data_IF_599059134060
#
_entry.id   IF_599059134060
#
_cell.length_a   1.000
_cell.length_b   1.000
_cell.length_c   1.000
_cell.angle_alpha   90.00
_cell.angle_beta   90.00
_cell.angle_gamma   90.00
#
_symmetry.space_group_name_H-M   'P 1'
#
loop_
_entity.id
_entity.type
_entity.pdbx_description
1 polymer ?
#
# COMPACT_ATOMS: atom_id res chain seq x y z
N UNK A 1 2.28 7.92 1.93
CA UNK A 1 3.35 8.84 0.43
C UNK A 1 3.79 7.11 0.13
N UNK A 2 3.35 6.68 -0.68
CA UNK A 2 4.10 5.32 -1.90
C UNK A 2 5.38 5.37 -2.18
N UNK A 3 6.12 4.63 -2.02
CA UNK A 3 8.04 4.69 -2.04
C UNK A 3 7.91 5.13 -3.98
N UNK A 4 7.15 4.12 -4.50
CA UNK A 4 7.09 4.32 -5.77
C UNK A 4 7.08 5.98 -6.57
N UNK A 5 6.55 6.86 -5.95
CA UNK A 5 6.63 8.70 -5.94
C UNK A 5 8.32 8.55 -6.32
N UNK A 6 8.85 8.21 -5.87
CA UNK A 6 10.55 8.00 -5.84
C UNK A 6 11.06 7.73 -6.54
N UNK A 7 10.49 6.45 -7.60
CA UNK A 7 11.11 5.43 -8.09
C UNK A 7 11.88 6.33 -9.36
N UNK A 8 13.16 5.94 -9.56
CA UNK A 8 13.63 6.66 -11.14
C UNK A 8 13.59 7.96 -11.43
N UNK A 9 13.77 8.61 -10.33
CA UNK A 9 14.22 10.41 -10.05
C UNK A 9 15.24 10.43 -9.65
N UNK A 10 15.73 11.72 -10.19
CA UNK A 10 16.72 12.63 -9.41
C UNK A 10 16.17 12.57 -7.75
N UNK A 11 17.46 12.21 -7.42
CA UNK A 11 17.75 12.42 -5.39
C UNK A 11 17.21 13.80 -5.18
N UNK A 12 17.66 15.15 -5.75
CA UNK A 12 17.10 16.09 -5.51
C UNK A 12 15.44 16.34 -5.55
N UNK A 13 14.69 16.03 -6.65
CA UNK A 13 13.57 15.90 -6.83
C UNK A 13 12.78 14.78 -5.41
N UNK A 14 13.59 13.74 -5.24
CA UNK A 14 12.79 12.83 -3.64
C UNK A 14 13.07 13.31 -2.76
N UNK A 15 14.40 14.51 -2.51
CA UNK A 15 14.27 15.08 -1.38
C UNK A 15 13.40 16.43 -1.06
N UNK A 16 12.89 17.04 -2.41
CA UNK A 16 11.99 18.20 -2.09
C UNK A 16 10.91 17.62 -2.12
N UNK A 17 10.20 16.25 -2.84
CA UNK A 17 8.67 15.82 -2.70
C UNK A 17 8.94 14.97 -1.27
N UNK A 18 9.47 14.47 -0.77
CA UNK A 18 9.88 14.31 0.15
C UNK A 18 9.29 15.31 1.49
N UNK A 19 10.18 16.21 1.44
CA UNK A 19 10.31 17.71 2.32
C UNK A 19 8.29 17.98 1.97
N UNK A 20 8.03 18.44 0.58
CA UNK A 20 6.92 19.08 0.72
C UNK A 20 5.85 18.03 1.37
N UNK A 21 5.81 16.67 0.71
CA UNK A 21 5.00 15.69 2.11
C UNK A 21 4.43 15.84 3.35
N UNK A 22 6.27 16.10 4.45
CA UNK A 22 6.08 15.89 5.61
C UNK A 22 5.40 17.09 6.30
N UNK A 23 6.44 18.17 5.64
CA UNK A 23 5.43 19.46 5.55
C UNK A 23 3.96 19.79 5.56
N UNK A 24 3.49 19.37 4.78
CA UNK A 24 1.72 18.74 4.31
C UNK A 24 1.21 17.81 5.10
N UNK A 25 1.97 17.31 6.62
CA UNK A 25 1.74 16.39 7.20
C UNK A 25 1.27 14.63 6.86
N UNK A 26 2.06 14.38 5.64
CA UNK A 26 1.94 13.03 5.74
C UNK A 26 2.94 12.17 6.59
N UNK A 27 2.81 11.58 7.08
CA UNK A 27 3.21 10.87 8.45
C UNK A 27 3.68 9.26 8.16
N UNK A 28 2.78 8.92 7.07
CA UNK A 28 2.87 7.09 6.41
C UNK A 28 3.66 7.22 5.72
N UNK A 29 5.01 6.39 5.33
CA UNK A 29 5.89 5.93 4.24
C UNK A 29 5.90 4.51 4.02
N UNK A 30 5.24 4.22 2.54
CA UNK A 30 5.06 2.75 2.39
C UNK A 30 6.09 2.34 1.39
N UNK A 31 7.36 1.48 1.84
CA UNK A 31 8.43 0.73 0.43
C UNK A 31 8.44 -0.47 0.25
N UNK A 32 9.34 -0.84 -0.79
CA UNK A 32 9.87 -1.98 -0.81
C UNK A 32 10.82 -1.90 -1.55
N UNK A 33 11.57 -3.33 -1.05
CA UNK A 33 12.86 -3.50 -2.13
C UNK A 33 12.75 -3.61 -3.45
N UNK A 34 11.64 -4.04 -3.68
CA UNK A 34 10.87 -4.93 -5.38
C UNK A 34 10.42 -3.20 -6.04
N UNK A 35 10.26 -2.14 -5.35
CA UNK A 35 10.34 -0.75 -6.06
C UNK A 35 11.60 0.39 -6.90
N UNK A 36 12.70 -1.19 -7.70
CA UNK A 36 13.71 -0.42 -8.21
C UNK A 36 14.76 0.25 -7.04
N UNK A 37 15.02 1.29 -7.60
CA UNK A 37 15.78 2.43 -6.56
C UNK A 37 15.20 3.69 -5.90
N UNK A 38 13.88 3.23 -5.24
CA UNK A 38 12.99 3.57 -4.68
C UNK A 38 13.88 3.72 -3.14
N UNK A 39 14.46 2.88 -2.55
CA UNK A 39 14.98 2.77 -1.13
C UNK A 39 16.19 3.83 -0.89
N UNK A 40 17.34 3.23 -1.82
CA UNK A 40 18.46 4.54 -1.88
C UNK A 40 17.84 5.89 -2.33
N UNK A 41 16.58 6.03 -2.81
CA UNK A 41 16.01 7.47 -2.74
C UNK A 41 15.67 8.51 -1.86
N UNK A 42 14.76 7.08 -1.12
CA UNK A 42 13.91 7.77 -0.03
C UNK A 42 15.15 7.65 1.49
N UNK A 43 15.83 6.79 1.36
CA UNK A 43 16.71 6.94 2.75
C UNK A 43 16.92 8.03 3.07
N UNK A 44 18.07 9.05 1.93
CA UNK A 44 18.61 10.16 2.42
C UNK A 44 17.85 11.51 2.16
N UNK A 45 16.50 10.88 1.72
CA UNK A 45 15.24 12.35 1.78
C UNK A 45 14.56 12.59 2.90
N UNK A 46 14.53 10.93 3.52
CA UNK A 46 14.23 10.95 5.10
C UNK A 46 15.13 11.29 5.82
N UNK A 47 16.24 11.07 6.12
CA UNK A 47 17.06 11.58 7.03
C UNK A 47 17.08 12.36 8.26
N UNK A 48 16.42 13.78 7.30
CA UNK A 48 16.06 14.90 7.99
C UNK A 48 14.65 14.76 8.78
N UNK A 49 13.40 13.79 8.27
CA UNK A 49 12.21 13.53 8.73
C UNK A 49 12.26 12.24 9.64
N UNK A 50 12.83 11.35 9.67
CA UNK A 50 13.02 10.24 10.06
C UNK A 50 11.91 9.98 11.08
N UNK A 51 11.99 10.91 12.65
CA UNK A 51 11.44 10.85 13.84
C UNK A 51 10.09 11.35 13.79
N UNK A 52 9.70 11.95 12.34
CA UNK A 52 8.19 12.58 11.85
C UNK A 52 7.47 11.70 11.49
N UNK A 53 8.12 10.50 10.80
CA UNK A 53 7.48 9.40 10.02
C UNK A 53 7.04 8.20 10.43
N UNK A 54 6.24 7.23 9.76
CA UNK A 54 5.97 6.22 10.26
C UNK A 54 6.38 5.29 8.88
N UNK A 55 7.31 4.82 9.41
CA UNK A 55 8.32 3.95 7.71
C UNK A 55 7.69 2.42 7.52
N UNK A 56 7.05 1.82 6.82
CA UNK A 56 6.65 0.43 6.49
C UNK A 56 7.89 0.32 5.58
N UNK A 57 7.98 -0.96 5.94
CA UNK A 57 8.78 -1.75 4.23
C UNK A 57 8.13 -3.25 4.11
N UNK A 58 8.93 -4.00 3.40
CA UNK A 58 8.16 -5.39 3.21
C UNK A 58 9.11 -6.73 2.58
N UNK A 59 8.85 -7.57 2.26
CA UNK A 59 9.98 -8.70 2.05
C UNK A 59 9.25 -9.37 0.97
N UNK A 60 9.93 -10.47 0.20
CA UNK A 60 9.29 -11.37 -0.86
C UNK A 60 10.17 -12.03 -0.24
N UNK A 61 10.97 -12.68 -0.44
CA UNK A 61 11.08 -14.32 0.13
C UNK A 61 10.84 -14.82 0.91
N UNK A 62 9.85 -14.92 1.64
CA UNK A 62 8.88 -15.82 1.85
C UNK A 62 9.73 -16.77 3.04
N UNK A 63 11.13 -16.99 3.02
CA UNK A 63 11.97 -17.81 4.35
C UNK A 63 12.36 -16.80 4.70
N UNK A 64 13.15 -17.67 6.02
CA UNK A 64 13.14 -16.57 7.51
C UNK A 64 15.01 -16.02 6.79
N UNK A 65 15.46 -17.11 6.46
CA UNK A 65 17.17 -16.53 6.02
C UNK A 65 17.01 -15.19 4.66
N UNK A 66 15.81 -15.17 3.69
CA UNK A 66 15.52 -14.28 3.21
C UNK A 66 14.93 -13.25 3.32
N UNK A 67 13.98 -13.05 3.86
CA UNK A 67 13.54 -11.87 5.17
C UNK A 67 14.64 -11.29 5.35
N UNK A 68 15.21 -12.14 6.46
CA UNK A 68 16.59 -11.27 7.36
C UNK A 68 16.95 -10.55 6.36
N UNK A 69 17.52 -11.28 5.24
CA UNK A 69 18.82 -10.53 4.46
C UNK A 69 17.92 -9.38 3.50
N UNK A 70 16.45 -9.54 3.63
CA UNK A 70 15.94 -8.35 2.69
C UNK A 70 15.55 -7.17 3.66
N UNK A 71 15.85 -7.14 4.90
CA UNK A 71 15.37 -6.57 6.02
C UNK A 71 16.80 -5.39 6.25
N UNK A 72 17.61 -6.59 6.36
CA UNK A 72 19.44 -6.09 6.62
C UNK A 72 19.53 -5.18 5.03
N UNK A 73 19.24 -5.40 4.29
CA UNK A 73 19.22 -4.44 2.91
C UNK A 73 18.70 -3.23 2.89
N UNK A 74 17.42 -3.46 3.04
CA UNK A 74 16.69 -2.37 3.42
C UNK A 74 16.78 -1.20 4.44
N UNK A 75 17.41 -2.08 5.42
CA UNK A 75 17.73 -0.92 6.99
C UNK A 75 18.66 -0.09 5.93
N UNK A 76 20.14 -0.73 5.43
CA UNK A 76 21.25 -0.03 4.75
C UNK A 76 20.73 1.21 3.72
N UNK A 77 19.81 0.53 2.72
CA UNK A 77 18.99 1.34 1.62
C UNK A 77 18.69 2.70 2.02
N UNK A 78 17.99 2.34 3.02
CA UNK A 78 17.13 3.34 4.03
C UNK A 78 17.81 4.40 4.82
N UNK A 79 19.11 4.35 4.84
CA UNK A 79 19.80 4.70 6.03
C UNK A 79 18.85 5.19 7.91
N UNK A 80 18.71 3.90 8.00
CA UNK A 80 18.20 3.50 8.97
C UNK A 80 18.51 2.44 10.00
N UNK A 81 17.90 2.16 11.08
CA UNK A 81 18.44 1.50 11.95
C UNK A 81 17.50 0.51 12.40
N UNK A 82 16.09 1.10 12.02
CA UNK A 82 14.71 0.30 12.26
C UNK A 82 13.82 0.54 11.42
N UNK A 83 13.15 0.23 10.65
CA UNK A 83 11.40 0.57 10.44
C UNK A 83 10.51 0.24 11.16
N UNK A 84 9.27 1.17 11.10
CA UNK A 84 8.23 1.27 11.92
C UNK A 84 7.56 -0.06 11.60
N UNK A 85 6.87 -0.66 10.63
CA UNK A 85 6.46 -1.63 10.08
C UNK A 85 7.14 -2.56 9.13
N UNK A 86 7.19 -3.67 9.25
CA UNK A 86 7.81 -4.81 8.45
C UNK A 86 6.56 -5.59 7.61
N UNK A 87 6.51 -5.99 6.47
CA UNK A 87 5.27 -6.61 6.05
C UNK A 87 5.88 -7.58 5.33
N UNK A 88 4.98 -9.04 4.85
CA UNK A 88 5.30 -9.83 4.05
C UNK A 88 4.29 -9.15 2.70
N UNK A 89 4.83 -8.92 1.80
CA UNK A 89 4.80 -8.58 0.71
C UNK A 89 3.67 -9.18 -0.75
N UNK A 90 2.60 -8.52 -0.70
CA UNK A 90 2.12 -8.94 -2.12
C UNK A 90 1.41 -11.10 -1.64
N UNK A 91 0.83 -10.77 -0.71
CA UNK A 91 0.29 -12.83 -0.26
C UNK A 91 -0.95 -12.65 -1.46
N UNK A 92 -0.56 -13.66 -2.58
CA UNK A 92 -1.63 -13.67 -3.62
C UNK A 92 -2.06 -15.27 -3.57
N UNK A 93 -1.62 -16.22 -3.05
CA UNK A 93 -1.32 -17.40 -3.72
C UNK A 93 -1.06 -18.04 -1.76
N UNK A 94 -1.83 -19.11 -1.85
CA UNK A 94 -1.91 -19.58 -0.56
C UNK A 94 -0.32 -20.78 -0.30
N UNK A 95 0.09 -20.65 -1.04
CA UNK A 95 1.85 -21.34 -0.76
C UNK A 95 2.13 -20.42 -0.74
N UNK A 96 2.04 -18.82 -0.95
CA UNK A 96 3.26 -18.22 -0.12
C UNK A 96 2.47 -17.97 1.23
N UNK A 97 1.28 -18.15 1.48
CA UNK A 97 1.09 -17.77 2.79
C UNK A 97 1.75 -19.52 3.54
N UNK A 98 1.68 -20.33 3.35
CA UNK A 98 2.27 -21.71 4.13
C UNK A 98 3.49 -21.44 4.24
N UNK A 99 4.38 -21.19 3.05
CA UNK A 99 5.52 -20.71 3.46
C UNK A 99 6.15 -19.80 4.42
N UNK A 100 5.62 -18.89 4.24
CA UNK A 100 5.97 -17.26 5.16
C UNK A 100 5.27 -17.60 6.26
N UNK A 101 4.20 -18.39 6.98
CA UNK A 101 4.20 -18.42 7.97
C UNK A 101 4.48 -19.97 8.60
N UNK A 102 4.98 -20.79 8.17
CA UNK A 102 5.26 -21.85 8.19
C UNK A 102 6.72 -21.81 9.06
N UNK A 103 6.99 -23.46 9.19
CA UNK A 103 8.49 -23.33 10.11
C UNK A 103 9.71 -23.12 9.28
N UNK A 104 10.28 -22.34 9.36
CA UNK A 104 11.70 -21.58 8.54
C UNK A 104 10.51 -20.85 8.04
N UNK A 105 9.37 -20.16 7.94
CA UNK A 105 9.28 -18.95 7.31
C UNK A 105 9.64 -17.12 7.50
N UNK A 106 9.23 -16.90 6.54
CA UNK A 106 9.82 -14.92 7.25
C UNK A 106 9.18 -14.74 8.41
N UNK A 107 7.87 -15.38 8.75
CA UNK A 107 7.64 -14.77 9.88
C UNK A 107 8.39 -15.05 11.13
N UNK A 108 9.32 -15.72 11.22
CA UNK A 108 10.20 -16.27 12.35
C UNK A 108 11.42 -15.11 11.89
N UNK A 109 11.63 -14.31 11.03
CA UNK A 109 12.74 -13.29 10.79
C UNK A 109 12.04 -12.39 11.97
N UNK A 110 10.60 -12.50 11.28
CA UNK A 110 9.90 -10.53 11.77
C UNK A 110 9.74 -10.70 13.18
N UNK A 111 9.47 -11.52 14.00
CA UNK A 111 9.75 -12.05 15.23
C UNK A 111 10.85 -11.17 15.78
N UNK A 112 11.91 -12.30 15.38
CA UNK A 112 13.31 -11.93 15.35
C UNK A 112 13.90 -10.53 15.51
N UNK A 113 13.28 -9.53 14.47
CA UNK A 113 13.54 -8.56 13.87
C UNK A 113 13.07 -7.73 15.48
N UNK A 114 11.53 -7.74 15.44
CA UNK A 114 10.68 -6.94 16.64
C UNK A 114 11.58 -7.03 17.74
N UNK A 115 11.87 -8.32 18.22
CA UNK A 115 12.79 -8.59 19.71
C UNK A 115 13.78 -7.49 19.88
N UNK A 116 14.79 -7.54 18.72
CA UNK A 116 16.04 -7.03 18.09
C UNK A 116 15.72 -5.29 18.23
N UNK A 117 14.58 -4.86 17.62
CA UNK A 117 13.68 -3.44 18.00
C UNK A 117 14.75 -2.61 16.37
N UNK A 118 14.85 -3.56 15.86
CA UNK A 118 14.86 -3.38 14.24
C UNK A 118 13.34 -3.39 13.59
N UNK A 119 12.24 -3.71 13.93
CA UNK A 119 10.72 -3.59 13.84
C UNK A 119 9.92 -3.14 14.85
N UNK A 120 9.04 -2.27 14.80
CA UNK A 120 8.18 -2.14 16.17
C UNK A 120 6.44 -3.15 15.32
N UNK A 121 6.34 -2.99 14.48
CA UNK A 121 4.94 -3.87 14.32
C UNK A 121 5.13 -4.29 12.50
N UNK A 122 4.50 -5.94 12.76
CA UNK A 122 4.32 -7.27 11.96
C UNK A 122 2.87 -6.52 11.03
N UNK A 123 3.26 -6.90 9.71
CA UNK A 123 2.12 -6.87 8.84
C UNK A 123 2.13 -7.76 7.81
N UNK A 124 1.23 -7.52 6.57
CA UNK A 124 1.39 -7.87 5.56
C UNK A 124 0.46 -7.08 4.17
N UNK A 125 0.84 -7.56 2.89
CA UNK A 125 0.02 -7.16 2.03
C UNK A 125 -0.61 -8.06 0.78
N UNK A 126 -1.87 -8.18 0.86
CA UNK A 126 -2.16 -8.97 -0.05
C UNK A 126 -3.12 -8.77 -1.24
N UNK A 127 -3.52 -9.96 -2.27
CA UNK A 127 -3.97 -9.34 -3.80
C UNK A 127 -4.86 -10.17 -3.41
N UNK A 128 -5.29 -11.27 -2.60
CA UNK A 128 -6.28 -11.93 -2.55
C UNK A 128 -6.69 -12.35 -1.41
N UNK A 129 -8.32 -12.17 -1.33
CA UNK A 129 -9.03 -12.47 -0.26
C UNK A 129 -9.10 -13.31 0.59
N UNK A 130 -9.01 -14.92 0.05
CA UNK A 130 -8.43 -16.29 1.02
C UNK A 130 -7.29 -16.16 1.43
N UNK A 131 -5.88 -15.21 0.14
CA UNK A 131 -5.02 -15.54 1.41
C UNK A 131 -4.81 -14.60 2.60
N UNK A 132 -5.43 -13.73 2.69
CA UNK A 132 -5.73 -12.52 3.56
C UNK A 132 -6.20 -13.48 5.01
N UNK A 133 -7.70 -13.65 4.52
CA UNK A 133 -8.13 -14.24 6.21
C UNK A 133 -7.52 -15.03 6.36
N UNK A 134 -6.72 -16.42 5.54
CA UNK A 134 -5.68 -17.21 6.42
C UNK A 134 -4.65 -17.01 6.96
N UNK A 135 -3.92 -16.06 6.08
CA UNK A 135 -2.71 -14.90 7.07
C UNK A 135 -3.43 -14.35 8.26
N UNK A 136 -4.20 -13.63 8.59
CA UNK A 136 -5.13 -13.11 9.37
C UNK A 136 -5.27 -14.33 10.63
N UNK A 137 -5.76 -15.76 10.28
CA UNK A 137 -6.16 -16.95 11.16
C UNK A 137 -4.39 -17.50 11.43
N UNK A 138 -3.84 -17.38 11.05
CA UNK A 138 -2.11 -18.13 11.38
C UNK A 138 -1.64 -16.88 12.31
N UNK A 139 -1.84 -15.97 12.10
CA UNK A 139 -0.57 -14.97 12.88
C UNK A 139 -1.42 -13.33 13.11
N UNK A 140 -1.02 -13.57 14.29
CA UNK A 140 -1.41 -12.15 15.12
C UNK A 140 -0.81 -10.58 14.47
N UNK A 141 -0.87 -10.34 13.32
CA UNK A 141 -0.83 -9.29 12.58
C UNK A 141 -0.98 -7.96 13.37
N UNK A 142 -0.51 -7.14 13.27
CA UNK A 142 -0.66 -5.65 13.91
C UNK A 142 -1.54 -4.75 12.75
N UNK A 143 -1.22 -5.37 11.37
CA UNK A 143 -1.96 -4.42 10.26
C UNK A 143 -2.08 -5.13 9.08
N UNK A 144 -2.53 -4.81 7.69
CA UNK A 144 -2.74 -5.30 6.96
C UNK A 144 -3.43 -4.07 5.81
N UNK A 145 -2.55 -4.25 4.67
CA UNK A 145 -2.44 -3.49 3.30
C UNK A 145 -3.16 -4.24 2.45
N UNK A 146 -4.06 -3.57 1.91
CA UNK A 146 -4.62 -4.33 1.00
C UNK A 146 -5.86 -3.60 -0.19
N UNK A 147 -6.38 -3.80 -1.43
CA UNK A 147 -6.93 -2.89 -2.65
C UNK A 147 -7.90 -2.57 -2.00
N UNK A 148 -8.21 -1.31 -1.28
CA UNK A 148 -9.98 -0.60 -1.41
C UNK A 148 -9.93 0.19 -2.49
N UNK A 149 -11.18 0.07 -3.27
CA UNK A 149 -11.37 1.03 -3.95
C UNK A 149 -12.96 0.81 -4.32
N UNK A 150 -13.47 2.04 -4.89
CA UNK A 150 -14.86 1.83 -4.86
C UNK A 150 -15.23 0.55 -6.34
N UNK A 151 -14.58 0.56 -7.43
CA UNK A 151 -15.30 -0.38 -8.45
C UNK A 151 -14.73 -2.29 -7.85
N UNK A 152 -13.73 -2.56 -7.05
CA UNK A 152 -13.44 -3.80 -6.76
C UNK A 152 -14.83 -4.07 -5.88
N UNK A 153 -14.95 -3.05 -4.81
CA UNK A 153 -15.91 -3.18 -3.70
C UNK A 153 -17.32 -3.68 -4.23
N UNK A 154 -17.78 -2.49 -4.77
CA UNK A 154 -19.16 -2.54 -5.78
C UNK A 154 -19.57 -3.79 -6.26
N UNK A 155 -18.24 -4.05 -7.59
CA UNK A 155 -18.28 -5.22 -8.84
C UNK A 155 -17.57 -6.37 -8.93
N UNK A 156 -17.39 -6.40 -7.61
CA UNK A 156 -16.41 -7.85 -7.17
C UNK A 156 -16.77 -8.49 -6.33
N UNK A 157 -17.10 -7.57 -5.40
CA UNK A 157 -17.40 -7.73 -3.51
C UNK A 157 -15.89 -7.76 -3.21
N UNK A 158 -14.62 -7.82 -3.80
CA UNK A 158 -13.63 -7.66 -3.88
C UNK A 158 -13.22 -6.54 -2.72
N UNK A 159 -13.07 -6.83 -0.73
CA UNK A 159 -12.04 -5.95 -0.08
C UNK A 159 -13.66 -6.12 1.43
N UNK A 160 -14.53 -6.08 1.30
CA UNK A 160 -15.57 -5.98 2.51
C UNK A 160 -15.40 -6.83 3.53
N UNK A 161 -14.55 -8.00 2.98
CA UNK A 161 -14.61 -9.01 4.00
C UNK A 161 -13.39 -8.98 4.86
N UNK A 162 -12.26 -8.46 4.20
CA UNK A 162 -11.06 -7.90 4.89
C UNK A 162 -11.11 -6.75 5.76
N UNK A 163 -11.92 -5.93 5.19
CA UNK A 163 -12.31 -4.71 6.15
C UNK A 163 -13.11 -5.14 7.61
N UNK A 164 -13.80 -6.07 7.06
CA UNK A 164 -14.70 -6.90 8.38
C UNK A 164 -13.80 -6.95 9.60
N UNK A 165 -12.86 -7.93 8.78
CA UNK A 165 -11.72 -9.34 9.44
C UNK A 165 -11.21 -7.87 10.53
N UNK A 166 -10.25 -7.26 9.93
CA UNK A 166 -9.48 -6.12 10.75
C UNK A 166 -9.90 -5.72 11.41
N UNK A 167 -11.18 -4.97 11.41
CA UNK A 167 -11.80 -4.41 12.64
C UNK A 167 -12.10 -5.35 14.01
N UNK A 168 -12.59 -6.63 13.38
CA UNK A 168 -12.83 -8.02 14.43
C UNK A 168 -11.63 -7.62 15.17
N UNK A 169 -10.17 -7.98 14.16
CA UNK A 169 -9.12 -8.17 15.08
C UNK A 169 -8.49 -7.14 15.36
N UNK A 170 -9.10 -5.60 15.46
CA UNK A 170 -8.37 -4.79 16.04
C UNK A 170 -7.19 -4.02 15.20
N UNK A 171 -6.97 -4.56 13.79
CA UNK A 171 -5.66 -4.42 13.29
C UNK A 171 -5.61 -3.27 12.57
N UNK A 172 -4.34 -2.36 12.39
CA UNK A 172 -4.31 -1.22 11.35
C UNK A 172 -4.59 -1.72 9.86
N UNK A 173 -5.50 -1.00 8.95
CA UNK A 173 -5.75 -0.73 7.79
C UNK A 173 -5.40 0.14 7.26
N UNK A 174 -4.15 -0.43 6.01
CA UNK A 174 -3.90 0.95 4.99
C UNK A 174 -4.23 0.26 3.56
N UNK A 175 -5.27 1.24 2.94
CA UNK A 175 -5.78 1.02 1.43
C UNK A 175 -4.65 1.15 0.69
N UNK A 176 -4.66 0.26 -0.63
CA UNK A 176 -3.80 0.61 -1.69
C UNK A 176 -4.60 0.69 -2.76
N UNK A 177 -4.56 1.27 -4.26
CA UNK A 177 -5.63 1.10 -5.37
C UNK A 177 -6.79 2.46 -4.77
N UNK A 178 -6.55 3.09 -3.84
CA UNK A 178 -8.30 4.30 -4.05
C UNK A 178 -8.41 4.89 -4.90
N UNK A 179 -7.59 5.46 -5.54
CA UNK A 179 -7.87 6.03 -6.74
C UNK A 179 -7.64 5.40 -8.64
N UNK A 180 -7.75 3.96 -7.80
CA UNK A 180 -7.79 3.14 -9.19
C UNK A 180 -8.82 2.97 -10.01
N UNK A 181 -9.53 2.99 -11.55
CA UNK A 181 -10.60 2.88 -12.22
C UNK A 181 -10.67 1.45 -12.53
N UNK A 182 -9.78 1.02 -13.26
CA UNK A 182 -10.19 -0.25 -13.89
C UNK A 182 -8.49 -0.81 -14.60
N UNK A 183 -8.59 -2.05 -15.59
CA UNK A 183 -7.48 -2.51 -16.25
C UNK A 183 -6.96 -1.36 -17.43
N UNK A 184 -5.89 -1.17 -17.95
CA UNK A 184 -6.04 -0.26 -18.95
C UNK A 184 -6.57 -1.33 -20.08
N UNK A 185 -7.32 -0.75 -21.09
CA UNK A 185 -7.32 -1.28 -22.19
C UNK A 185 -6.27 -2.11 -22.84
N UNK A 186 -6.43 -3.10 -23.95
CA UNK A 186 -5.52 -3.80 -24.57
C UNK A 186 -4.17 -2.93 -25.62
N UNK A 187 -5.13 -2.65 -25.87
CA UNK A 187 -4.78 -0.73 -26.68
C UNK A 187 -3.87 0.12 -26.53
N UNK A 188 -3.95 -0.25 -25.19
CA UNK A 188 -3.23 1.48 -24.31
C UNK A 188 -2.19 0.87 -22.79
N UNK A 189 -2.32 -0.67 -22.78
CA UNK A 189 -1.50 -0.69 -22.32
C UNK A 189 -0.03 -0.73 -22.25
N UNK A 190 0.60 -0.33 -23.45
CA UNK A 190 1.83 0.51 -23.62
C UNK A 190 1.92 1.81 -24.50
N UNK A 191 1.87 2.96 -23.68
CA UNK A 191 1.76 4.29 -24.23
C UNK A 191 0.93 4.85 -23.72
N UNK A 192 0.42 4.75 -22.48
CA UNK A 192 -0.39 5.43 -21.34
C UNK A 192 0.72 6.71 -20.70
N UNK A 193 0.36 7.97 -20.39
CA UNK A 193 1.41 8.92 -19.56
C UNK A 193 1.60 8.42 -18.57
N UNK A 194 1.16 7.23 -17.86
CA UNK A 194 0.96 7.20 -16.49
C UNK A 194 2.41 5.86 -16.01
N UNK A 195 3.82 6.01 -16.32
CA UNK A 195 4.82 4.77 -16.24
C UNK A 195 4.56 4.58 -15.14
N UNK A 196 4.02 4.76 -13.75
CA UNK A 196 3.94 3.87 -12.35
C UNK A 196 2.88 3.24 -12.20
N UNK A 197 2.09 3.36 -13.03
CA UNK A 197 0.30 2.91 -12.90
C UNK A 197 0.20 1.47 -14.08
N UNK A 198 0.04 0.45 -13.45
CA UNK A 198 0.22 -0.34 -14.55
C UNK A 198 -1.58 -0.65 -14.41
N UNK A 199 -2.39 0.02 -13.70
CA UNK A 199 -3.74 0.06 -14.12
C UNK A 199 -4.37 1.51 -14.22
N UNK A 200 -5.48 1.63 -15.01
CA UNK A 200 -5.82 3.04 -15.75
C UNK A 200 -6.20 3.64 -14.31
N UNK A 201 -5.44 4.45 -13.63
CA UNK A 201 -6.33 5.80 -12.56
C UNK A 201 -7.74 6.57 -12.76
N UNK A 202 -7.99 6.65 -11.68
CA UNK A 202 -9.47 7.80 -11.80
C UNK A 202 -9.18 9.13 -12.74
N UNK A 203 -9.93 9.49 -13.35
CA UNK A 203 -9.60 10.95 -14.05
C UNK A 203 -9.23 12.04 -12.72
N UNK A 204 -8.37 12.80 -12.93
CA UNK A 204 -7.69 14.04 -12.22
C UNK A 204 -8.74 15.36 -12.72
N UNK A 205 -9.28 15.87 -11.67
CA UNK A 205 -8.89 16.00 -10.49
C UNK A 205 -10.20 15.68 -9.99
N UNK A 206 -11.76 15.85 -10.43
CA UNK A 206 -12.81 15.40 -9.30
C UNK A 206 -13.06 13.99 -9.39
N UNK A 207 -12.94 12.97 -10.34
CA UNK A 207 -13.38 11.48 -10.36
C UNK A 207 -11.89 11.20 -9.23
N UNK A 208 -10.84 11.53 -9.44
CA UNK A 208 -9.93 10.84 -8.17
C UNK A 208 -10.22 11.10 -7.03
N UNK A 209 -10.26 12.79 -6.97
CA UNK A 209 -10.98 13.27 -5.59
C UNK A 209 -12.07 12.48 -4.95
N UNK A 210 -13.37 12.29 -5.43
CA UNK A 210 -14.33 11.41 -5.16
C UNK A 210 -13.99 9.63 -4.64
N UNK A 211 -12.91 9.12 -5.88
CA UNK A 211 -12.89 7.34 -5.38
C UNK A 211 -11.93 7.80 -3.87
N UNK A 212 -11.03 8.88 -3.69
CA UNK A 212 -9.57 9.02 -2.15
C UNK A 212 -10.90 9.20 -1.28
N UNK A 213 -11.93 10.03 -1.27
CA UNK A 213 -12.41 10.12 -0.58
C UNK A 213 -13.60 9.30 0.00
N UNK A 214 -14.09 8.42 -1.24
CA UNK A 214 -14.70 7.09 -0.97
C UNK A 214 -13.85 5.97 0.30
N UNK A 215 -12.89 5.96 -0.67
CA UNK A 215 -11.34 5.06 0.16
C UNK A 215 -11.00 5.34 1.61
N UNK A 216 -11.12 6.89 1.99
CA UNK A 216 -10.78 7.07 3.47
C UNK A 216 -11.98 7.24 4.32
N UNK A 217 -13.29 7.33 3.61
CA UNK A 217 -15.01 7.39 4.43
C UNK A 217 -14.59 5.37 4.41
N UNK A 218 -13.93 4.61 4.40
CA UNK A 218 -13.94 3.08 5.05
C UNK A 218 -13.31 3.19 6.32
N UNK A 219 -13.52 2.56 7.06
CA UNK A 219 -13.15 2.26 8.41
C UNK A 219 -11.19 1.83 7.78
N UNK A 220 -10.47 2.95 7.26
CA UNK A 220 -9.29 2.49 7.02
C UNK A 220 -8.42 3.31 7.77
N UNK A 221 -7.14 2.92 8.15
CA UNK A 221 -5.96 4.00 8.75
C UNK A 221 -5.59 4.83 7.91
N UNK A 222 -5.21 4.34 6.75
CA UNK A 222 -4.74 5.52 5.89
C UNK A 222 -4.66 4.98 4.12
N UNK A 223 -4.79 5.64 3.21
CA UNK A 223 -4.71 5.11 1.72
C UNK A 223 -3.49 5.66 1.36
N UNK A 224 -3.29 5.05 0.30
CA UNK A 224 -1.65 5.01 -0.06
C UNK A 224 -1.97 5.39 -1.95
N UNK A 225 -2.18 6.98 -2.43
CA UNK A 225 -1.95 6.88 -3.53
C UNK A 225 -1.28 6.50 -4.73
N UNK A 226 -1.86 6.45 -6.23
CA UNK A 226 -0.62 6.21 -7.26
C UNK A 226 1.06 6.81 -7.29
N UNK A 227 1.86 6.23 -7.31
CA UNK A 227 3.03 6.54 -7.60
C UNK A 227 3.74 7.74 -8.39
N UNK A 228 2.39 8.18 -9.40
CA UNK A 228 2.63 9.23 -10.19
C UNK A 228 2.08 10.92 -9.35
N UNK A 229 3.29 11.60 -9.59
CA UNK A 229 3.39 12.74 -8.79
C UNK A 229 2.03 13.80 -8.70
N UNK A 230 1.53 13.80 -9.85
CA UNK A 230 0.57 14.69 -9.74
C UNK A 230 -0.78 14.04 -9.06
N UNK A 231 -0.73 12.58 -8.96
CA UNK A 231 -2.17 11.90 -7.92
C UNK A 231 -1.60 11.76 -6.85
N UNK A 232 -0.27 12.10 -6.19
CA UNK A 232 0.01 12.22 -5.26
C UNK A 232 0.09 13.41 -4.28
N UNK A 233 -0.07 14.57 -5.42
CA UNK A 233 -0.43 16.10 -4.76
C UNK A 233 -1.47 15.97 -4.82
N UNK A 234 -2.21 15.73 -5.64
CA UNK A 234 -3.72 15.91 -5.34
C UNK A 234 -4.53 14.59 -4.52
N UNK A 235 -4.16 13.82 -3.80
CA UNK A 235 -4.26 12.99 -2.49
C UNK A 235 -4.00 13.60 -1.67
N UNK A 236 -3.05 14.37 -2.30
CA UNK A 236 -2.43 15.42 -0.49
C UNK A 236 -3.75 16.74 -0.35
N UNK A 237 -3.44 17.04 -1.38
CA UNK A 237 -4.78 18.05 -1.89
C UNK A 237 -6.22 17.51 -0.93
N UNK A 238 -6.15 16.90 -1.10
CA UNK A 238 -7.74 16.12 -0.54
C UNK A 238 -7.69 15.97 0.50
N UNK A 239 -6.45 15.31 1.05
CA UNK A 239 -6.83 15.25 2.76
C UNK A 239 -6.52 16.10 3.46
N UNK A 240 -5.85 17.32 3.32
CA UNK A 240 -6.31 18.63 3.78
C UNK A 240 -7.36 19.46 4.13
N UNK A 241 -8.49 18.66 3.21
CA UNK A 241 -9.51 19.32 3.47
C UNK A 241 -10.74 17.82 3.40
N UNK A 242 -10.21 16.81 3.87
CA UNK A 242 -10.88 15.94 3.61
C UNK A 242 -12.23 16.04 4.54
N UNK A 243 -13.27 15.39 3.63
CA UNK A 243 -14.90 15.29 4.09
C UNK A 243 -15.13 14.29 3.50
N UNK A 244 -16.02 13.51 4.61
CA UNK A 244 -16.35 11.68 3.81
C UNK A 244 -17.82 12.11 2.92
N UNK A 245 -17.52 10.94 2.12
CA UNK A 245 -18.64 11.05 1.51
C UNK A 245 -19.65 11.22 1.58
N UNK A 246 -20.81 11.96 0.98
CA UNK A 246 -22.18 11.53 0.91
C UNK A 246 -22.51 10.77 0.35
N UNK A 247 -24.33 10.13 0.63
CA UNK A 247 -24.65 9.50 -0.09
C UNK A 247 -24.94 9.27 -1.46
N UNK A 248 -25.51 10.97 -1.97
CA UNK A 248 -25.08 11.26 -3.46
C UNK A 248 -24.07 10.73 -4.47
N UNK A 249 -23.03 11.19 -3.08
CA UNK A 249 -21.53 11.01 -4.00
C UNK A 249 -21.16 10.00 -4.20
N UNK A 250 -21.76 9.20 -3.04
CA UNK A 250 -21.36 7.64 -3.20
C UNK A 250 -22.46 6.98 -4.03
N UNK A 251 -23.51 7.13 -4.65
CA UNK A 251 -24.33 6.39 -5.35
C UNK A 251 -24.09 7.21 -7.16
N UNK A 252 -23.45 8.17 -6.68
CA UNK A 252 -22.81 8.99 -8.18
C UNK A 252 -21.23 8.01 -8.38
N UNK A 253 -20.62 7.64 -7.60
CA UNK A 253 -19.80 7.13 -7.84
C UNK A 253 -19.96 5.26 -8.26
N UNK A 254 -20.73 5.04 -7.59
CA UNK A 254 -21.28 3.63 -7.28
C UNK A 254 -21.86 3.04 -8.90
N UNK A 255 -22.13 4.04 -9.61
CA UNK A 255 -22.97 4.18 -10.77
C UNK A 255 -21.62 4.42 -12.31
N UNK A 256 -20.44 5.08 -11.53
CA UNK A 256 -20.00 4.99 -12.45
C UNK A 256 -18.78 3.59 -12.88
N UNK A 257 -18.97 3.28 -11.87
CA UNK A 257 -18.33 1.99 -11.35
C UNK A 257 -18.98 1.11 -12.13
N UNK A 258 -20.27 1.02 -12.43
CA UNK A 258 -21.58 0.30 -13.43
C UNK A 258 -20.25 -0.25 -14.88
N UNK A 259 -19.78 -1.67 -15.44
CA UNK A 259 -19.56 -2.02 -16.23
C UNK A 259 -17.65 -1.67 -16.49
N UNK A 260 -17.07 -1.30 -15.62
CA UNK A 260 -15.98 -0.93 -15.64
C UNK A 260 -15.45 -2.51 -14.85
N UNK A 261 -14.27 -3.26 -15.18
CA UNK A 261 -13.74 -4.36 -15.15
C UNK A 261 -12.62 -4.07 -13.30
N UNK A 262 -13.05 -4.89 -12.61
CA UNK A 262 -12.17 -5.30 -11.37
C UNK A 262 -10.80 -5.51 -11.34
N UNK A 263 -9.77 -4.98 -11.21
CA UNK A 263 -8.66 -5.19 -10.55
C UNK A 263 -8.07 -6.01 -10.47
N UNK A 264 -8.77 -6.62 -9.48
CA UNK A 264 -8.92 -8.42 -8.55
C UNK A 264 -10.08 -8.85 -8.44
N UNK A 265 -9.99 -10.21 -8.51
CA UNK A 265 -11.77 -10.38 -8.17
C UNK A 265 -11.88 -11.67 -7.31
N UNK A 266 -12.94 -12.20 -6.52
CA UNK A 266 -13.20 -13.37 -5.56
C UNK A 266 -12.48 -14.51 -6.33
N UNK A 267 -11.73 -15.41 -5.37
CA UNK A 267 -10.92 -16.62 -6.02
C UNK A 267 -10.22 -16.42 -7.49
N UNK A 268 -9.63 -15.26 -7.95
CA UNK A 268 -8.74 -15.08 -8.70
C UNK A 268 -7.64 -15.17 -7.96
N UNK A 269 -6.62 -16.28 -7.58
CA UNK A 269 -5.23 -16.26 -6.74
C UNK A 269 -4.33 -17.25 -8.52
#
# INVERSE_FOLDING_TARGET
MGGIVVMDVAQSFANNIVAEAVDRGVNYVDIAPSYGNAEERMGPALKPYRNRVFLACKEQARDKAGAQKELEGSLRRLQTDHVDLYQLHALAKMEDVHKALGPGGAIEAFVEARKAGKVRFLGFSAHSVEAALVAMDQFNFDTVLFPINFVMYSQAKFGPQIVQRAREKQMGMMAIKAMAKTVWPASEKKGHPYGKCWYEPTQLPKQAELALRWTLSQPVTAAIPPGEIDYFRAAMDVAERFTPVNEEETRTLMAQAKGLEPLFHLGSA
#
